data_IF_905275882811
#
_entry.id   IF_905275882811
#
_cell.length_a   1.000
_cell.length_b   1.000
_cell.length_c   1.000
_cell.angle_alpha   90.00
_cell.angle_beta   90.00
_cell.angle_gamma   90.00
#
_symmetry.space_group_name_H-M   'P 1'
#
loop_
_entity.id
_entity.type
_entity.pdbx_description
1 polymer ?
#
# COMPACT_ATOMS: atom_id res chain seq x y z
N UNK A 1 17.79 -24.76 -29.86
CA UNK A 1 18.87 -24.17 -28.92
C UNK A 1 17.14 -23.40 -28.24
N UNK A 2 17.78 -23.91 -26.60
CA UNK A 2 16.78 -23.11 -25.46
C UNK A 2 17.17 -22.20 -25.33
N UNK A 3 17.14 -21.24 -25.32
CA UNK A 3 17.31 -19.36 -25.36
C UNK A 3 17.02 -19.50 -23.66
N UNK A 4 18.52 -19.75 -22.99
CA UNK A 4 18.44 -19.29 -21.66
C UNK A 4 18.15 -17.94 -21.11
N UNK A 5 17.15 -17.60 -20.67
CA UNK A 5 16.49 -16.17 -20.37
C UNK A 5 17.68 -15.48 -19.18
N UNK A 6 18.22 -14.42 -19.42
CA UNK A 6 19.12 -13.99 -18.14
C UNK A 6 18.41 -13.91 -17.10
N UNK A 7 18.79 -14.08 -16.31
CA UNK A 7 18.58 -14.51 -15.04
C UNK A 7 19.45 -13.12 -13.97
N UNK A 8 18.35 -11.51 -14.09
CA UNK A 8 19.00 -10.59 -14.25
C UNK A 8 18.87 -10.33 -12.42
N UNK A 9 18.55 -11.29 -11.73
CA UNK A 9 19.14 -11.32 -10.08
C UNK A 9 19.12 -12.82 -9.66
N UNK A 10 20.04 -13.00 -9.29
CA UNK A 10 21.44 -14.59 -9.55
C UNK A 10 21.03 -15.31 -7.85
N UNK A 11 20.47 -14.34 -6.98
CA UNK A 11 20.25 -15.57 -5.91
C UNK A 11 18.45 -15.14 -5.17
N UNK A 12 17.99 -16.26 -4.55
CA UNK A 12 16.73 -16.78 -4.35
C UNK A 12 17.14 -16.42 -2.55
N UNK A 13 18.36 -16.12 -1.89
CA UNK A 13 18.99 -15.35 -0.69
C UNK A 13 18.71 -14.30 -0.16
N UNK A 14 18.21 -13.77 0.48
CA UNK A 14 18.77 -12.95 1.49
C UNK A 14 19.99 -12.59 1.60
N UNK A 15 20.18 -11.13 1.16
CA UNK A 15 21.96 -10.90 1.17
C UNK A 15 21.77 -10.46 2.48
N UNK A 16 23.47 -11.01 2.89
CA UNK A 16 24.00 -11.10 4.52
C UNK A 16 23.75 -9.49 4.71
N UNK A 17 23.82 -8.55 4.37
CA UNK A 17 23.66 -6.79 4.22
C UNK A 17 22.75 -6.25 5.03
N UNK A 18 21.40 -6.95 4.80
CA UNK A 18 19.94 -6.27 5.30
C UNK A 18 19.80 -7.41 6.69
N UNK A 19 20.61 -8.44 7.50
CA UNK A 19 20.33 -8.53 8.92
C UNK A 19 20.06 -7.25 9.76
N UNK A 20 20.61 -6.52 9.79
CA UNK A 20 20.33 -5.53 11.17
C UNK A 20 19.09 -4.49 10.62
N UNK A 21 18.55 -4.64 9.41
CA UNK A 21 18.39 -3.97 8.89
C UNK A 21 16.89 -4.67 9.25
N UNK A 22 16.57 -6.29 9.06
CA UNK A 22 15.66 -6.53 9.05
C UNK A 22 15.14 -6.88 10.39
N UNK A 23 15.90 -7.05 11.72
CA UNK A 23 15.84 -6.92 12.63
C UNK A 23 15.48 -5.48 13.49
N UNK A 24 15.55 -4.43 12.95
CA UNK A 24 15.45 -3.17 12.89
C UNK A 24 14.11 -3.12 12.67
N UNK A 25 13.38 -3.62 11.48
CA UNK A 25 12.22 -3.77 10.91
C UNK A 25 11.14 -4.77 11.74
N UNK A 26 11.80 -5.44 12.57
CA UNK A 26 10.91 -6.82 13.08
C UNK A 26 10.70 -7.77 11.46
N UNK A 27 11.15 -8.12 10.84
CA UNK A 27 11.40 -8.89 9.48
C UNK A 27 11.73 -10.01 9.67
N UNK A 28 11.11 -11.19 9.40
CA UNK A 28 11.53 -12.90 9.62
C UNK A 28 11.72 -13.50 8.53
N UNK A 29 13.07 -13.18 7.89
CA UNK A 29 12.98 -13.99 6.03
C UNK A 29 13.45 -14.97 6.00
N UNK A 30 12.99 -16.13 5.96
CA UNK A 30 13.38 -17.53 5.85
C UNK A 30 14.24 -17.85 4.66
N UNK A 31 15.05 -18.65 4.64
CA UNK A 31 16.35 -19.51 3.59
C UNK A 31 15.14 -19.47 2.39
N UNK A 32 13.94 -19.73 2.26
CA UNK A 32 13.06 -20.12 0.98
C UNK A 32 12.27 -19.07 0.79
N UNK A 33 12.83 -17.77 0.84
CA UNK A 33 12.26 -16.79 0.56
C UNK A 33 12.35 -16.53 -1.77
N UNK A 34 11.15 -16.21 -1.85
CA UNK A 34 11.53 -15.95 -3.33
C UNK A 34 10.41 -14.45 -3.49
N UNK A 35 10.78 -13.77 -4.35
CA UNK A 35 10.39 -12.54 -5.09
C UNK A 35 9.22 -12.53 -5.31
N UNK A 36 7.83 -11.47 -4.95
CA UNK A 36 6.83 -12.16 -5.36
C UNK A 36 6.47 -12.16 -7.04
N UNK A 37 6.28 -12.81 -7.62
CA UNK A 37 5.38 -12.53 -8.97
C UNK A 37 4.29 -11.15 -9.42
N UNK A 38 4.40 -10.43 -9.78
CA UNK A 38 3.21 -9.73 -9.54
C UNK A 38 2.09 -9.96 -10.35
N UNK A 39 1.80 -10.71 -11.05
CA UNK A 39 1.11 -11.72 -11.82
C UNK A 39 -0.02 -12.89 -10.95
N UNK A 40 0.79 -12.81 -9.77
CA UNK A 40 0.14 -13.26 -8.52
C UNK A 40 -0.56 -12.67 -7.30
N UNK A 41 -0.18 -11.05 -7.91
CA UNK A 41 -1.56 -10.20 -6.92
C UNK A 41 -2.99 -11.03 -7.01
N UNK A 42 -3.81 -10.36 -6.13
CA UNK A 42 -5.15 -11.03 -6.13
C UNK A 42 -5.59 -10.46 -7.50
N UNK A 43 -5.71 -9.22 -7.65
CA UNK A 43 -6.55 -8.00 -8.22
C UNK A 43 -6.02 -9.24 -10.34
N UNK A 44 -4.03 -9.17 -10.49
CA UNK A 44 -4.31 -9.87 -12.01
C UNK A 44 -4.45 -10.94 -12.12
N UNK A 45 -4.77 -11.72 -10.77
CA UNK A 45 -4.86 -13.25 -10.88
C UNK A 45 -6.63 -13.30 -11.53
N UNK A 46 -7.32 -12.02 -10.99
CA UNK A 46 -9.00 -12.32 -11.73
C UNK A 46 -9.09 -12.47 -13.00
N UNK A 47 -7.79 -12.15 -13.71
CA UNK A 47 -8.34 -11.84 -15.22
C UNK A 47 -7.27 -12.86 -16.29
N UNK A 48 -6.71 -13.85 -15.39
CA UNK A 48 -5.69 -15.30 -16.04
C UNK A 48 -5.68 -16.67 -15.31
N UNK A 49 -5.99 -16.54 -13.80
CA UNK A 49 -6.10 -17.52 -13.30
C UNK A 49 -7.66 -18.05 -13.12
N UNK A 50 -7.79 -19.50 -13.97
CA UNK A 50 -8.91 -19.97 -13.86
C UNK A 50 -9.83 -20.53 -12.54
N UNK A 51 -8.89 -20.71 -11.31
CA UNK A 51 -9.56 -20.76 -9.96
C UNK A 51 -10.18 -19.47 -9.30
N UNK A 52 -9.85 -18.04 -9.88
CA UNK A 52 -10.65 -17.19 -9.38
C UNK A 52 -11.10 -15.91 -10.28
N UNK A 53 -10.69 -16.52 -11.75
CA UNK A 53 -11.69 -15.80 -12.74
C UNK A 53 -12.78 -16.18 -13.06
N UNK A 54 -13.82 -15.33 -12.61
CA UNK A 54 -15.68 -15.24 -12.87
C UNK A 54 -16.21 -14.19 -13.47
N UNK A 55 -17.34 -14.22 -14.51
CA UNK A 55 -18.33 -13.62 -14.60
C UNK A 55 -18.32 -12.20 -13.51
N UNK A 56 -18.41 -12.61 -12.46
CA UNK A 56 -18.35 -11.47 -11.37
C UNK A 56 -17.30 -10.67 -10.84
N UNK A 57 -15.66 -11.67 -11.25
CA UNK A 57 -14.84 -10.85 -10.58
C UNK A 57 -14.69 -9.98 -12.27
N UNK A 58 -15.01 -10.22 -13.07
CA UNK A 58 -14.65 -9.67 -14.39
C UNK A 58 -15.51 -8.20 -14.75
N UNK A 59 -16.99 -8.75 -13.78
CA UNK A 59 -18.01 -7.31 -13.79
C UNK A 59 -17.63 -6.27 -12.75
N UNK A 60 -16.72 -7.06 -11.25
CA UNK A 60 -16.20 -5.81 -10.34
C UNK A 60 -15.51 -4.61 -11.39
N UNK A 61 -14.11 -5.51 -11.99
CA UNK A 61 -13.47 -4.29 -12.75
C UNK A 61 -13.73 -3.90 -13.55
N UNK A 62 -14.54 -4.08 -14.39
CA UNK A 62 -15.39 -3.58 -15.81
C UNK A 62 -16.48 -2.11 -14.74
N UNK A 63 -16.63 -2.93 -13.71
CA UNK A 63 -17.68 -1.64 -13.19
C UNK A 63 -16.78 -0.16 -12.75
N UNK A 64 -15.88 -0.21 -12.76
CA UNK A 64 -15.09 1.19 -12.71
C UNK A 64 -15.06 1.94 -14.16
N UNK A 65 -15.16 1.22 -14.64
CA UNK A 65 -15.61 1.75 -15.99
C UNK A 65 -16.68 2.02 -16.58
N UNK A 66 -17.64 1.00 -16.35
CA UNK A 66 -18.76 1.35 -16.64
C UNK A 66 -19.56 1.85 -15.86
N UNK A 67 -19.63 2.31 -14.99
CA UNK A 67 -20.08 3.02 -13.77
C UNK A 67 -21.18 2.58 -13.53
N UNK A 68 -21.57 1.56 -12.47
CA UNK A 68 -22.59 0.75 -12.66
C UNK A 68 -24.08 1.27 -11.86
N UNK A 69 -25.15 1.05 -12.42
CA UNK A 69 -26.09 1.46 -12.26
C UNK A 69 -26.09 1.83 -10.48
N UNK A 70 -26.39 3.26 -9.46
CA UNK A 70 -26.61 3.02 -8.49
C UNK A 70 -28.10 2.35 -7.91
N UNK A 71 -27.65 1.76 -6.38
CA UNK A 71 -28.64 0.99 -5.59
C UNK A 71 -29.44 2.02 -4.58
N UNK A 72 -30.87 2.04 -4.83
CA UNK A 72 -31.46 2.80 -3.45
C UNK A 72 -31.05 2.48 -2.15
N UNK A 73 -29.91 2.17 -1.72
CA UNK A 73 -29.45 1.40 -0.49
C UNK A 73 -28.39 2.74 -0.05
N UNK A 74 -28.44 3.08 1.55
CA UNK A 74 -27.33 4.41 2.23
C UNK A 74 -25.69 3.53 1.69
N UNK A 75 -25.01 4.56 1.17
CA UNK A 75 -23.68 4.77 0.80
C UNK A 75 -23.32 3.95 -0.26
N UNK A 76 -24.79 3.34 -1.40
CA UNK A 76 -24.16 3.15 -2.34
C UNK A 76 -25.19 3.95 -3.47
N UNK A 77 -26.07 5.05 -3.05
CA UNK A 77 -26.22 5.83 -4.15
C UNK A 77 -25.83 6.31 -5.25
N UNK A 78 -26.32 7.34 -6.20
CA UNK A 78 -25.69 7.76 -7.29
C UNK A 78 -24.72 8.92 -6.47
N UNK A 79 -25.15 9.90 -5.34
CA UNK A 79 -24.13 11.26 -4.59
C UNK A 79 -22.93 10.01 -4.73
N UNK A 80 -23.21 8.60 -3.88
CA UNK A 80 -22.20 8.00 -3.15
C UNK A 80 -20.85 7.74 -4.42
N UNK A 81 -21.21 6.93 -5.76
CA UNK A 81 -20.99 6.71 -6.96
C UNK A 81 -20.17 7.88 -7.50
N UNK A 82 -20.90 8.88 -7.72
CA UNK A 82 -20.17 10.23 -8.39
C UNK A 82 -19.18 10.62 -7.68
N UNK A 83 -19.40 10.62 -5.93
CA UNK A 83 -18.02 10.92 -4.95
C UNK A 83 -17.04 10.42 -5.63
N UNK A 84 -17.03 8.73 -5.25
CA UNK A 84 -16.00 8.24 -5.69
C UNK A 84 -15.72 7.92 -6.81
N UNK A 85 -15.82 7.93 -7.73
CA UNK A 85 -15.97 8.26 -9.44
C UNK A 85 -14.93 9.92 -9.42
N UNK A 86 -15.07 10.18 -8.89
CA UNK A 86 -14.59 11.76 -9.01
C UNK A 86 -13.32 11.48 -8.31
N UNK A 87 -13.43 11.17 -7.51
CA UNK A 87 -12.11 10.73 -6.17
C UNK A 87 -11.34 10.01 -7.13
N UNK A 88 -11.27 8.79 -8.26
CA UNK A 88 -10.63 8.34 -8.98
C UNK A 88 -10.14 9.16 -10.29
N UNK A 89 -10.58 10.21 -10.77
CA UNK A 89 -10.24 10.51 -11.69
C UNK A 89 -8.92 10.62 -12.16
N UNK A 90 -8.23 11.66 -11.31
CA UNK A 90 -6.62 11.94 -11.61
C UNK A 90 -5.58 10.12 -11.97
N UNK A 91 -5.90 9.38 -10.79
CA UNK A 91 -5.44 8.12 -10.60
C UNK A 91 -5.83 7.01 -12.24
N UNK A 92 -7.35 7.71 -12.12
CA UNK A 92 -7.54 6.71 -13.75
C UNK A 92 -6.91 7.24 -15.31
N UNK A 93 -6.36 8.63 -15.27
CA UNK A 93 -6.00 9.30 -16.04
C UNK A 93 -4.68 8.79 -16.60
N UNK A 94 -3.97 8.78 -15.21
CA UNK A 94 -2.50 8.08 -15.23
C UNK A 94 -2.58 6.91 -15.61
N UNK A 95 -3.14 5.89 -14.70
CA UNK A 95 -3.63 4.38 -15.15
C UNK A 95 -3.82 4.13 -17.21
N UNK A 96 -4.84 4.87 -17.50
CA UNK A 96 -4.96 4.83 -18.67
C UNK A 96 -3.99 5.49 -19.77
N UNK A 97 -3.02 6.60 -19.47
CA UNK A 97 -3.00 7.57 -20.54
C UNK A 97 -1.77 6.80 -21.44
N UNK A 98 -0.81 5.63 -21.19
CA UNK A 98 -0.09 4.90 -21.89
C UNK A 98 -0.93 2.88 -22.20
N UNK A 99 -2.04 3.00 -21.67
CA UNK A 99 -3.04 1.42 -21.60
C UNK A 99 -2.90 0.87 -23.10
N UNK A 100 -2.73 2.25 -24.13
CA UNK A 100 -3.11 1.97 -25.44
C UNK A 100 -1.42 0.88 -26.21
N UNK A 101 -0.46 0.97 -25.14
CA UNK A 101 0.89 0.89 -25.32
C UNK A 101 1.30 -0.06 -24.12
N UNK A 102 0.39 -0.42 -23.44
CA UNK A 102 0.41 -1.89 -22.62
C UNK A 102 1.29 -1.76 -21.35
N UNK A 103 1.32 -0.63 -21.10
CA UNK A 103 1.47 0.12 -19.61
C UNK A 103 0.21 0.93 -19.17
N UNK A 104 0.22 0.42 -18.09
CA UNK A 104 -1.01 1.00 -16.77
C UNK A 104 -0.02 1.48 -15.28
N UNK A 105 -0.12 2.71 -15.61
CA UNK A 105 0.77 3.42 -14.81
C UNK A 105 0.37 3.29 -12.76
N UNK A 106 0.84 3.28 -11.93
CA UNK A 106 0.87 3.28 -11.03
C UNK A 106 0.22 2.39 -10.30
N UNK A 107 -0.30 0.97 -11.22
CA UNK A 107 -0.67 -0.14 -10.93
C UNK A 107 -0.05 -1.33 -11.66
N UNK A 108 0.43 -1.34 -12.72
CA UNK A 108 1.10 -2.47 -13.11
C UNK A 108 2.59 -2.20 -13.87
N UNK A 109 2.76 -1.13 -13.83
CA UNK A 109 3.75 -0.05 -14.62
C UNK A 109 4.20 1.27 -13.85
N UNK A 110 5.44 1.61 -13.31
CA UNK A 110 5.61 2.81 -12.91
C UNK A 110 5.28 4.05 -14.30
N UNK A 111 5.36 5.20 -13.41
CA UNK A 111 5.05 6.54 -14.08
C UNK A 111 6.05 6.93 -15.15
N UNK A 112 5.62 6.95 -16.43
CA UNK A 112 6.86 7.51 -17.44
C UNK A 112 7.13 8.91 -17.02
N UNK A 113 8.09 9.25 -17.27
CA UNK A 113 9.14 10.82 -17.34
C UNK A 113 8.64 11.62 -18.31
N UNK A 114 8.42 12.65 -17.70
CA UNK A 114 7.91 13.82 -18.68
C UNK A 114 9.26 14.27 -19.29
N UNK A 115 10.25 14.16 -18.12
CA UNK A 115 10.87 15.21 -18.78
C UNK A 115 12.35 13.62 -18.43
N UNK A 116 13.53 14.06 -19.16
CA UNK A 116 14.81 12.64 -18.61
C UNK A 116 15.30 13.63 -17.34
N UNK A 117 15.96 12.79 -16.58
CA UNK A 117 17.06 13.87 -15.70
C UNK A 117 17.99 14.88 -16.70
N UNK A 118 18.44 16.31 -15.64
CA UNK A 118 19.13 17.30 -16.00
C UNK A 118 20.54 16.87 -16.56
N UNK A 119 20.96 17.54 -17.46
CA UNK A 119 22.53 16.99 -17.95
C UNK A 119 23.38 17.50 -16.73
N UNK A 120 23.11 18.61 -16.47
CA UNK A 120 23.59 19.06 -14.94
C UNK A 120 23.07 18.58 -13.81
N UNK A 121 24.26 17.54 -12.79
CA UNK A 121 24.09 17.38 -11.99
C UNK A 121 23.93 18.23 -10.52
N UNK A 122 23.20 18.06 -10.25
CA UNK A 122 23.53 19.12 -8.90
C UNK A 122 24.26 18.06 -7.88
N UNK A 123 25.60 18.83 -7.15
CA UNK A 123 26.33 18.17 -6.14
C UNK A 123 25.59 18.61 -4.75
N UNK A 124 25.79 17.30 -4.55
CA UNK A 124 25.04 16.82 -2.98
C UNK A 124 26.31 16.51 -1.88
N UNK A 125 26.41 17.26 -1.30
CA UNK A 125 27.57 17.27 -0.47
C UNK A 125 27.41 16.56 1.19
N UNK A 126 25.93 16.57 1.55
CA UNK A 126 25.53 16.31 2.58
C UNK A 126 23.73 15.63 2.43
N UNK A 127 23.78 14.21 2.18
CA UNK A 127 22.66 13.62 2.25
C UNK A 127 21.56 13.70 2.90
N UNK A 128 21.98 14.02 4.29
CA UNK A 128 21.23 13.80 5.69
C UNK A 128 20.49 15.37 5.45
N UNK A 129 20.88 16.23 4.87
CA UNK A 129 20.55 17.86 4.73
C UNK A 129 20.06 17.46 3.21
N UNK A 130 19.75 16.99 2.36
CA UNK A 130 18.89 16.77 1.51
C UNK A 130 18.13 15.70 1.89
N UNK A 131 17.94 14.63 2.23
CA UNK A 131 17.09 13.95 2.79
C UNK A 131 15.67 14.48 3.56
N UNK A 132 16.18 15.87 4.65
CA UNK A 132 15.02 16.72 5.12
C UNK A 132 14.39 17.23 3.93
N UNK A 133 15.49 17.93 3.16
CA UNK A 133 15.24 18.82 2.29
C UNK A 133 13.77 18.31 1.03
N UNK A 134 14.02 16.95 0.41
CA UNK A 134 13.54 16.33 -0.70
C UNK A 134 12.07 15.64 0.43
N UNK A 135 12.02 15.42 1.82
CA UNK A 135 11.07 14.74 2.45
C UNK A 135 10.00 16.13 2.44
N UNK A 136 10.25 17.25 2.96
CA UNK A 136 10.10 19.19 2.94
C UNK A 136 9.63 18.98 1.43
N UNK A 137 9.84 18.97 -0.07
CA UNK A 137 9.22 18.78 -1.26
C UNK A 137 8.11 18.06 -1.63
N UNK A 138 8.42 16.25 -0.90
CA UNK A 138 7.53 15.44 -0.99
C UNK A 138 6.13 15.83 -0.08
N UNK A 139 6.05 16.73 1.13
CA UNK A 139 5.15 17.62 1.71
C UNK A 139 4.45 18.71 1.25
N UNK A 140 5.60 19.47 0.65
CA UNK A 140 4.83 19.97 -0.15
C UNK A 140 3.85 20.01 -1.87
N UNK A 141 4.30 18.88 -2.07
CA UNK A 141 3.44 18.05 -3.07
C UNK A 141 2.40 17.19 -2.83
N UNK A 142 2.17 17.13 -1.27
CA UNK A 142 1.16 16.98 -1.28
C UNK A 142 1.18 15.29 -0.32
N UNK A 143 2.32 14.68 -0.27
CA UNK A 143 2.93 13.84 1.23
C UNK A 143 2.02 13.86 2.33
N UNK A 144 1.38 12.86 3.26
CA UNK A 144 1.01 13.26 4.29
C UNK A 144 2.72 12.85 5.34
N UNK A 145 3.07 11.69 4.89
CA UNK A 145 4.17 11.30 5.00
C UNK A 145 5.98 10.88 3.93
N UNK A 146 6.99 11.17 4.63
CA UNK A 146 8.02 10.79 3.78
C UNK A 146 9.30 9.99 4.63
N UNK A 147 9.44 8.61 3.90
CA UNK A 147 10.61 8.54 4.52
C UNK A 147 11.53 8.14 3.62
N UNK A 148 12.79 8.00 3.75
CA UNK A 148 14.11 6.91 3.40
C UNK A 148 14.30 5.93 3.29
N UNK A 149 14.84 4.53 2.88
CA UNK A 149 15.33 3.64 2.93
C UNK A 149 16.14 3.18 1.71
N UNK A 150 17.30 2.12 1.90
CA UNK A 150 17.99 1.51 1.11
C UNK A 150 16.85 1.00 0.20
N UNK A 151 17.57 1.06 -1.57
CA UNK A 151 16.87 -0.48 -1.91
C UNK A 151 17.04 -1.38 -1.71
N UNK A 152 16.08 -2.01 -1.28
CA UNK A 152 15.93 -3.62 -0.76
C UNK A 152 15.73 -4.60 -1.75
N UNK A 153 16.19 -5.39 -2.63
CA UNK A 153 15.89 -6.00 -3.73
C UNK A 153 14.57 -7.18 -3.98
N UNK A 154 14.83 -7.37 -2.62
CA UNK A 154 13.65 -8.58 -2.07
C UNK A 154 12.31 -7.94 -2.36
N UNK A 155 12.24 -7.12 -2.05
CA UNK A 155 10.91 -6.74 -2.07
C UNK A 155 10.17 -6.30 -3.76
N UNK A 156 11.28 -5.84 -4.36
CA UNK A 156 11.10 -6.10 -6.23
C UNK A 156 9.87 -6.95 -6.67
N UNK A 157 8.99 -6.87 -7.19
CA UNK A 157 8.54 -8.28 -8.25
C UNK A 157 9.70 -8.70 -8.72
N UNK A 158 9.55 -9.96 -9.03
CA UNK A 158 10.08 -10.71 -9.62
C UNK A 158 10.03 -10.69 -11.34
N UNK A 159 8.73 -10.33 -11.42
CA UNK A 159 8.37 -10.08 -12.61
C UNK A 159 6.87 -8.68 -12.86
N UNK A 160 6.70 -8.23 -13.29
CA UNK A 160 5.74 -7.09 -13.73
C UNK A 160 4.32 -7.71 -14.24
N UNK A 161 3.06 -7.53 -14.29
CA UNK A 161 2.07 -8.36 -15.36
C UNK A 161 1.71 -7.29 -16.09
N UNK A 162 1.85 -7.87 -17.82
CA UNK A 162 1.37 -6.79 -18.73
C UNK A 162 0.30 -6.70 -18.77
N UNK A 163 -0.56 -5.63 -18.86
CA UNK A 163 -2.02 -5.56 -18.76
C UNK A 163 -2.80 -5.89 -19.67
N UNK A 164 -2.81 -6.17 -20.68
CA UNK A 164 -3.45 -6.98 -22.27
C UNK A 164 -3.53 -8.70 -21.45
N UNK A 165 -2.22 -8.84 -21.90
CA UNK A 165 -2.45 -10.25 -22.01
C UNK A 165 -2.23 -11.23 -20.21
N UNK A 166 -1.77 -10.11 -19.62
CA UNK A 166 -1.79 -11.27 -18.32
C UNK A 166 -0.42 -11.63 -17.59
N UNK A 167 0.60 -12.10 -18.88
CA UNK A 167 1.49 -12.31 -18.66
C UNK A 167 2.59 -11.96 -18.24
N UNK A 168 3.81 -12.13 -17.75
CA UNK A 168 4.85 -11.56 -16.73
C UNK A 168 5.98 -10.79 -18.13
N UNK A 169 6.09 -9.79 -17.65
CA UNK A 169 7.34 -8.82 -18.42
C UNK A 169 8.23 -8.71 -17.09
N UNK A 170 9.53 -8.37 -17.73
CA UNK A 170 10.81 -7.95 -17.00
C UNK A 170 10.12 -6.41 -16.11
N UNK A 171 10.61 -6.58 -14.54
CA UNK A 171 11.21 -5.36 -13.95
C UNK A 171 12.09 -4.78 -13.60
N UNK A 172 12.53 -4.64 -15.31
CA UNK A 172 14.12 -3.76 -15.07
C UNK A 172 14.01 -2.42 -14.88
N UNK A 173 14.65 -2.20 -13.68
CA UNK A 173 14.93 -0.68 -12.98
C UNK A 173 16.32 0.08 -13.57
N UNK A 174 16.50 1.48 -14.12
CA UNK A 174 17.48 1.76 -14.20
C UNK A 174 18.67 1.37 -13.45
N UNK A 175 20.03 1.35 -13.83
CA UNK A 175 21.30 1.18 -12.96
C UNK A 175 21.88 2.03 -12.29
N UNK A 176 22.20 1.75 -11.02
CA UNK A 176 22.71 2.41 -9.91
C UNK A 176 21.58 3.26 -9.17
N UNK A 177 20.39 2.81 -9.14
CA UNK A 177 19.05 3.17 -8.26
C UNK A 177 20.01 2.79 -6.61
N UNK A 178 20.06 3.24 -5.82
CA UNK A 178 20.43 2.96 -4.36
C UNK A 178 19.17 3.08 -2.99
N UNK A 179 18.83 4.50 -3.39
CA UNK A 179 17.71 4.77 -2.36
C UNK A 179 15.88 4.69 -2.67
N UNK A 180 15.14 4.32 -2.07
CA UNK A 180 14.18 4.42 -2.09
C UNK A 180 13.26 5.51 -1.11
N UNK A 181 12.48 6.73 -1.69
CA UNK A 181 11.51 7.70 -1.23
C UNK A 181 10.12 6.78 -0.64
N UNK A 182 10.02 6.61 0.31
CA UNK A 182 8.28 6.12 0.47
C UNK A 182 7.87 7.25 0.59
N UNK A 183 6.62 7.64 0.13
CA UNK A 183 5.18 8.43 0.54
C UNK A 183 4.00 7.98 1.03
N UNK A 184 3.34 8.14 1.97
CA UNK A 184 2.32 8.07 2.85
C UNK A 184 1.14 9.18 2.54
N UNK A 185 0.02 8.64 2.38
CA UNK A 185 -1.30 9.51 1.57
C UNK A 185 -2.11 8.99 2.79
N UNK A 186 -2.54 10.01 3.50
CA UNK A 186 -3.63 9.44 4.98
C UNK A 186 -4.97 9.72 4.23
N UNK A 187 -5.67 8.76 4.21
CA UNK A 187 -7.08 8.76 3.80
C UNK A 187 -8.23 9.90 4.99
N UNK A 188 -9.16 9.88 4.43
CA UNK A 188 -10.25 10.46 5.38
C UNK A 188 -11.00 9.98 6.35
N UNK A 189 -11.04 10.34 7.75
CA UNK A 189 -11.34 9.40 8.66
C UNK A 189 -12.40 8.97 8.63
N UNK A 190 -13.78 9.90 8.25
CA UNK A 190 -15.08 9.70 8.32
C UNK A 190 -15.42 8.89 7.57
N UNK A 191 -15.27 8.71 6.13
CA UNK A 191 -15.59 8.09 4.89
C UNK A 191 -14.92 6.58 5.33
N UNK A 192 -13.11 6.23 5.88
CA UNK A 192 -13.33 5.29 6.01
C UNK A 192 -13.86 4.49 7.39
N UNK A 193 -15.10 5.09 8.06
CA UNK A 193 -15.68 4.89 9.30
C UNK A 193 -17.16 4.42 8.57
N UNK A 194 -17.58 4.61 7.56
CA UNK A 194 -19.00 4.24 6.54
C UNK A 194 -18.87 3.13 5.95
N UNK A 195 -17.16 2.89 5.56
CA UNK A 195 -16.94 1.33 5.24
C UNK A 195 -17.82 0.43 5.97
N UNK A 196 -18.01 -0.85 5.16
CA UNK A 196 -18.64 -0.85 3.97
C UNK A 196 -19.38 -0.20 2.92
N UNK A 197 -18.96 0.88 1.86
CA UNK A 197 -19.64 1.05 1.11
C UNK A 197 -19.36 1.88 0.07
N UNK A 198 -19.93 2.63 -1.12
CA UNK A 198 -19.05 3.02 -2.66
C UNK A 198 -18.96 4.88 -2.19
N UNK A 199 -19.77 5.18 -1.20
CA UNK A 199 -19.26 6.25 -0.65
C UNK A 199 -18.10 6.52 0.02
N UNK A 200 -17.55 5.59 0.99
CA UNK A 200 -16.23 5.08 1.40
C UNK A 200 -14.99 4.73 0.89
N UNK A 201 -15.48 4.07 -1.06
CA UNK A 201 -14.68 4.36 -1.85
C UNK A 201 -13.48 5.51 -2.34
N UNK A 202 -14.80 6.73 -1.95
CA UNK A 202 -13.88 7.82 -3.10
C UNK A 202 -12.57 8.35 -1.19
N UNK A 203 -12.48 7.62 -0.26
CA UNK A 203 -11.15 8.05 0.07
C UNK A 203 -9.98 7.18 0.03
N UNK A 204 -10.46 6.11 -0.52
CA UNK A 204 -9.16 5.37 -1.22
C UNK A 204 -9.22 6.06 -2.78
N UNK A 205 -10.02 6.71 -3.22
CA UNK A 205 -9.98 7.19 -4.51
C UNK A 205 -9.10 8.31 -4.72
N UNK A 206 -9.29 9.14 -3.86
CA UNK A 206 -8.45 10.34 -3.18
C UNK A 206 -7.12 10.45 -2.77
N UNK A 207 -6.95 8.91 -2.05
CA UNK A 207 -5.55 8.63 -1.99
C UNK A 207 -5.08 8.26 -3.20
N UNK A 208 -4.99 7.97 -4.11
CA UNK A 208 -4.25 7.14 -5.04
C UNK A 208 -4.41 8.00 -6.46
N UNK A 209 -5.30 9.08 -6.29
CA UNK A 209 -5.46 10.40 -7.19
C UNK A 209 -4.18 11.22 -6.75
N UNK A 210 -3.90 11.72 -5.22
CA UNK A 210 -3.19 12.45 -4.32
C UNK A 210 -1.85 11.81 -4.46
N UNK A 211 -1.81 10.42 -4.40
CA UNK A 211 -0.69 9.63 -5.10
C UNK A 211 0.29 9.76 -6.58
N UNK A 212 -0.35 9.96 -7.53
CA UNK A 212 -0.42 9.99 -8.72
C UNK A 212 0.78 11.17 -8.83
N UNK A 213 -0.50 12.69 -8.35
CA UNK A 213 -0.18 13.59 -8.47
C UNK A 213 1.22 14.11 -8.11
N UNK A 214 1.52 13.64 -6.47
CA UNK A 214 2.44 13.51 -5.95
C UNK A 214 3.87 12.92 -5.99
N UNK A 215 3.45 11.42 -6.89
CA UNK A 215 5.13 10.93 -7.30
C UNK A 215 4.96 11.85 -8.66
N UNK A 216 4.49 11.97 -9.41
CA UNK A 216 4.79 12.95 -10.76
C UNK A 216 5.65 14.05 -10.62
N UNK A 217 5.67 14.64 -9.63
CA UNK A 217 5.73 15.68 -9.20
C UNK A 217 7.01 15.79 -8.28
N UNK A 218 7.32 14.93 -7.58
CA UNK A 218 8.23 14.30 -6.71
C UNK A 218 9.71 14.17 -7.63
N UNK A 219 9.16 12.57 -8.69
CA UNK A 219 10.05 11.89 -9.50
C UNK A 219 10.66 13.28 -10.66
N UNK A 220 9.82 14.10 -11.05
CA UNK A 220 10.08 15.08 -11.94
C UNK A 220 11.27 16.34 -10.98
N UNK A 221 10.83 16.63 -9.83
CA UNK A 221 11.82 17.22 -9.58
C UNK A 221 13.22 16.75 -8.96
N UNK A 222 13.17 15.24 -8.99
CA UNK A 222 14.11 14.87 -8.51
C UNK A 222 15.36 14.62 -9.48
N UNK A 223 14.54 14.37 -11.11
CA UNK A 223 14.90 14.28 -12.58
C UNK A 223 15.70 15.91 -12.49
N UNK A 224 15.03 16.59 -12.47
CA UNK A 224 15.06 18.34 -12.89
C UNK A 224 16.73 18.69 -12.28
N UNK A 225 16.71 17.95 -10.51
CA UNK A 225 18.54 18.01 -10.50
C UNK A 225 19.66 17.05 -10.99
N UNK A 226 18.91 16.64 -12.01
CA UNK A 226 19.94 15.71 -12.32
C UNK A 226 20.44 13.99 -12.08
N UNK A 227 19.14 13.88 -11.10
CA UNK A 227 19.08 12.51 -10.46
C UNK A 227 18.19 11.87 -11.10
N UNK A 228 18.42 9.87 -11.60
CA UNK A 228 17.30 9.53 -12.01
C UNK A 228 16.83 9.48 -10.77
N UNK A 229 14.86 9.12 -11.29
CA UNK A 229 13.84 8.93 -10.43
C UNK A 229 13.00 7.89 -11.50
N UNK A 230 12.23 6.97 -11.09
CA UNK A 230 11.74 5.51 -11.20
C UNK A 230 10.26 6.21 -10.25
N UNK A 231 9.07 6.81 -10.81
CA UNK A 231 8.28 7.07 -9.93
C UNK A 231 6.74 6.07 -9.90
N UNK A 232 6.40 5.44 -8.73
CA UNK A 232 5.84 4.00 -9.24
C UNK A 232 5.01 4.14 -7.69
N UNK A 233 4.19 4.12 -7.60
CA UNK A 233 2.71 3.16 -6.59
C UNK A 233 2.36 2.52 -6.44
N UNK A 234 1.56 0.96 -6.96
CA UNK A 234 1.27 -0.22 -6.82
C UNK A 234 2.36 -0.91 -7.62
N UNK A 235 2.58 -0.74 -8.09
CA UNK A 235 3.80 -1.35 -9.31
C UNK A 235 5.18 -1.54 -8.80
N UNK A 236 5.74 -2.56 -9.48
CA UNK A 236 7.25 -2.29 -9.52
C UNK A 236 7.75 -3.09 -8.21
N UNK A 237 7.20 -2.60 -6.65
CA UNK A 237 7.27 -3.47 -5.67
C UNK A 237 6.52 -3.70 -4.38
N UNK A 238 6.36 -4.73 -3.50
CA UNK A 238 6.20 -4.53 -2.25
C UNK A 238 6.33 -3.07 -1.45
N UNK A 239 5.68 -2.26 -1.41
CA UNK A 239 5.96 -1.35 -0.42
C UNK A 239 5.36 -1.20 1.20
N UNK A 240 4.96 -2.10 1.64
CA UNK A 240 4.41 -2.22 2.64
C UNK A 240 6.20 -2.22 3.81
N UNK A 241 7.57 -3.64 3.22
CA UNK A 241 8.56 -3.92 3.96
C UNK A 241 9.38 -2.29 3.52
N UNK A 242 9.26 -1.85 2.45
CA UNK A 242 9.77 -0.36 1.81
C UNK A 242 9.46 0.74 3.11
N UNK A 243 7.71 0.89 3.17
CA UNK A 243 7.51 2.00 4.39
C UNK A 243 7.94 1.32 5.90
N UNK A 244 8.07 0.20 6.44
CA UNK A 244 8.35 -0.40 7.90
C UNK A 244 9.83 0.42 7.41
N UNK A 245 10.79 -0.31 6.69
CA UNK A 245 11.91 -0.04 6.87
C UNK A 245 12.48 2.11 6.47
N UNK A 246 11.85 2.29 5.41
CA UNK A 246 11.42 4.29 5.78
C UNK A 246 11.00 4.98 7.45
N UNK A 247 10.69 3.68 8.40
CA UNK A 247 10.42 4.57 9.17
C UNK A 247 9.11 5.01 9.52
N UNK A 248 7.90 4.46 8.51
CA UNK A 248 6.60 4.80 8.71
C UNK A 248 5.68 4.69 9.19
N UNK A 249 5.90 3.28 9.85
CA UNK A 249 5.26 2.26 10.77
C UNK A 249 5.88 1.01 11.05
N UNK A 250 4.30 0.15 11.53
CA UNK A 250 4.50 -1.08 11.68
C UNK A 250 3.77 -2.39 11.07
N UNK A 251 3.67 -3.31 10.37
CA UNK A 251 2.74 -4.23 10.33
C UNK A 251 1.98 -4.83 11.24
N UNK A 252 0.69 -4.55 10.33
CA UNK A 252 -0.47 -4.66 11.69
C UNK A 252 -1.29 -6.22 11.04
N UNK A 253 -2.02 -6.70 12.00
CA UNK A 253 -2.69 -8.24 11.53
C UNK A 253 -3.48 -8.16 10.46
N UNK A 254 -4.04 -6.83 9.93
CA UNK A 254 -4.86 -6.37 9.08
C UNK A 254 -4.16 -6.33 7.49
N UNK A 255 -2.88 -6.50 7.77
CA UNK A 255 -1.33 -6.78 6.67
C UNK A 255 -1.54 -5.44 5.93
N UNK A 256 -1.59 -4.11 6.71
CA UNK A 256 -1.46 -2.89 6.53
C UNK A 256 -0.13 -2.12 7.45
N UNK A 257 0.45 -1.23 7.12
CA UNK A 257 1.61 -0.44 7.88
C UNK A 257 0.24 0.52 8.73
N UNK A 258 0.55 0.30 10.17
CA UNK A 258 0.30 1.26 10.98
C UNK A 258 0.76 2.04 11.02
N UNK A 259 0.59 3.19 11.03
CA UNK A 259 1.13 5.01 11.00
C UNK A 259 0.71 5.30 12.63
N UNK A 260 1.57 6.01 12.76
CA UNK A 260 1.38 6.76 13.91
C UNK A 260 0.54 7.84 14.03
N UNK A 261 0.25 8.48 12.53
CA UNK A 261 -0.77 9.91 12.85
C UNK A 261 -2.17 9.58 12.12
N UNK A 262 -2.22 8.62 11.23
CA UNK A 262 -3.67 7.82 10.43
C UNK A 262 -3.30 6.53 10.93
N UNK A 263 -2.93 5.40 11.34
CA UNK A 263 -3.26 4.13 11.50
C UNK A 263 -3.29 3.42 10.20
N UNK A 264 -3.80 2.88 10.51
CA UNK A 264 -4.17 1.73 8.94
C UNK A 264 -4.74 2.25 7.58
N UNK A 265 -5.04 3.85 7.69
CA UNK A 265 -5.61 4.43 6.88
C UNK A 265 -4.89 5.16 5.68
N UNK A 266 -3.71 4.61 5.48
CA UNK A 266 -2.21 5.11 4.99
C UNK A 266 -2.39 4.50 3.12
N UNK A 267 -2.78 5.06 2.44
CA UNK A 267 -1.95 4.39 1.02
C UNK A 267 -0.33 4.68 0.87
N UNK A 268 0.47 4.17 0.06
CA UNK A 268 1.69 4.41 0.02
C UNK A 268 2.08 4.25 -1.17
N UNK A 269 3.15 5.28 -1.67
CA UNK A 269 4.09 5.23 -2.94
C UNK A 269 5.46 5.42 -2.53
N UNK A 270 6.22 4.96 -3.71
CA UNK A 270 7.53 5.13 -3.96
C UNK A 270 8.01 5.70 -4.88
N UNK A 271 9.47 6.61 -4.88
CA UNK A 271 10.18 6.91 -5.70
C UNK A 271 11.95 5.82 -5.91
N UNK A 272 12.00 5.25 -6.75
CA UNK A 272 13.40 4.95 -6.54
C UNK A 272 14.36 5.79 -7.32
N UNK A 273 15.32 6.26 -6.45
CA UNK A 273 16.80 7.11 -7.05
C UNK A 273 18.20 6.93 -7.01
N UNK A 274 18.91 7.35 -8.11
CA UNK A 274 20.32 7.19 -7.18
C UNK A 274 20.91 8.73 -6.52
N UNK A 275 19.67 9.37 -6.48
CA UNK A 275 20.06 10.75 -5.29
C UNK A 275 20.78 9.86 -3.80
N UNK A 276 21.76 10.59 -3.62
CA UNK A 276 22.43 10.71 -2.23
C UNK A 276 21.28 10.85 -0.92
N UNK A 277 21.19 10.32 -0.57
CA UNK A 277 20.29 10.56 0.48
C UNK A 277 20.85 9.34 1.68
N UNK A 278 20.15 10.38 3.10
CA UNK A 278 20.60 9.24 4.75
C UNK A 278 19.17 8.57 4.79
N UNK A 279 19.32 7.28 5.38
CA UNK A 279 17.79 6.82 5.54
C UNK A 279 17.60 7.01 6.48
N UNK A 280 16.23 6.79 7.06
CA UNK A 280 15.64 6.63 8.28
C UNK A 280 15.69 4.94 8.77
N UNK A 281 15.29 5.07 9.92
CA UNK A 281 15.17 3.95 10.60
C UNK A 281 14.04 3.37 10.89
N UNK A 282 13.68 2.22 10.88
CA UNK A 282 12.07 1.50 11.67
C UNK A 282 11.91 2.28 13.38
N UNK A 283 10.54 2.86 13.21
CA UNK A 283 10.29 3.31 14.72
C UNK A 283 8.96 2.84 15.48
N UNK A 284 9.34 1.40 15.78
CA UNK A 284 8.56 0.57 16.43
C UNK A 284 7.48 1.57 17.83
N UNK A 285 6.69 1.08 17.67
CA UNK A 285 5.63 1.75 18.87
C UNK A 285 4.60 0.58 19.59
N UNK A 286 4.80 -0.73 19.29
CA UNK A 286 4.26 -2.02 19.62
C UNK A 286 2.99 -2.22 18.86
N UNK A 287 3.01 -2.09 18.00
CA UNK A 287 2.04 -2.72 17.25
C UNK A 287 1.59 -4.09 17.21
N UNK A 288 2.75 -4.53 17.37
CA UNK A 288 2.82 -6.01 16.68
C UNK A 288 2.37 -6.54 18.26
N UNK A 289 3.02 -6.26 19.68
CA UNK A 289 2.40 -6.85 20.75
C UNK A 289 1.21 -6.12 20.93
N UNK A 290 0.80 -5.16 20.83
CA UNK A 290 -1.29 -4.68 20.64
C UNK A 290 -1.92 -6.01 19.65
N UNK A 291 -1.26 -6.80 18.60
CA UNK A 291 -2.34 -7.13 17.61
C UNK A 291 -1.81 -8.75 18.24
N UNK A 292 -0.85 -9.32 19.02
CA UNK A 292 -0.76 -10.35 20.00
C UNK A 292 -2.17 -10.32 21.25
N UNK A 293 -2.67 -9.01 21.35
CA UNK A 293 -3.99 -9.68 22.27
C UNK A 293 -5.30 -9.01 21.31
N UNK A 294 -4.84 -8.15 20.29
CA UNK A 294 -6.47 -7.59 19.88
C UNK A 294 -6.29 -8.34 17.97
N UNK A 295 -7.57 -9.23 17.85
CA UNK A 295 -8.47 -9.83 16.71
C UNK A 295 -9.33 -8.84 16.13
N UNK A 296 -9.41 -7.79 16.96
CA UNK A 296 -10.82 -6.83 16.09
C UNK A 296 -10.96 -7.30 14.41
N UNK A 297 -10.63 -7.03 13.53
CA UNK A 297 -9.94 -7.13 12.25
C UNK A 297 -10.49 -8.71 11.77
N UNK A 298 -9.82 -9.49 12.35
CA UNK A 298 -9.85 -10.97 12.15
C UNK A 298 -11.96 -11.20 12.39
N UNK A 299 -12.01 -10.79 13.91
CA UNK A 299 -13.28 -11.43 14.22
C UNK A 299 -14.37 -10.51 13.28
N UNK A 300 -14.18 -9.00 12.93
CA UNK A 300 -15.12 -8.68 11.80
C UNK A 300 -14.91 -8.89 10.24
N UNK A 301 -13.88 -9.23 10.21
CA UNK A 301 -13.82 -9.81 8.75
C UNK A 301 -14.51 -10.82 8.45
N UNK A 302 -15.82 -10.64 7.18
CA UNK A 302 -17.05 -11.29 6.75
C UNK A 302 -16.89 -12.73 6.38
N UNK A 303 -15.96 -12.75 5.55
CA UNK A 303 -15.27 -13.90 4.97
C UNK A 303 -14.35 -14.60 5.42
N UNK A 304 -13.71 -13.73 6.78
CA UNK A 304 -12.86 -15.04 7.77
C UNK A 304 -11.50 -15.03 7.03
N UNK A 305 -11.09 -13.94 6.42
CA UNK A 305 -9.66 -14.34 5.60
C UNK A 305 -8.63 -13.53 6.31
N UNK A 306 -9.00 -12.53 7.45
CA UNK A 306 -7.84 -12.54 8.11
C UNK A 306 -7.04 -13.84 9.27
N UNK A 307 -5.78 -14.22 9.65
CA UNK A 307 -5.20 -15.17 10.87
C UNK A 307 -5.95 -14.54 12.22
N UNK A 308 -6.19 -15.51 12.89
CA UNK A 308 -6.91 -15.21 14.15
C UNK A 308 -5.18 -15.60 15.01
N UNK A 309 -4.74 -16.66 14.66
CA UNK A 309 -3.68 -16.63 15.44
C UNK A 309 -2.02 -16.29 15.47
N UNK A 310 -0.86 -16.70 16.01
CA UNK A 310 0.62 -15.59 15.73
C UNK A 310 0.55 -15.91 14.04
N UNK A 311 1.98 -15.29 13.79
CA UNK A 311 2.39 -15.12 12.72
C UNK A 311 2.81 -16.11 11.93
N UNK A 312 2.71 -16.56 11.20
CA UNK A 312 2.74 -17.97 10.59
C UNK A 312 3.93 -17.69 8.89
N UNK A 313 4.94 -18.62 8.68
CA UNK A 313 5.17 -19.10 7.15
C UNK A 313 4.05 -18.97 6.18
N UNK A 314 4.29 -18.67 4.45
CA UNK A 314 3.41 -18.83 3.70
C UNK A 314 1.97 -17.68 4.19
N UNK A 315 1.25 -18.69 2.98
CA UNK A 315 -0.36 -18.23 3.23
C UNK A 315 -1.33 -19.30 2.60
N UNK A 316 -2.58 -19.12 2.47
CA UNK A 316 -3.75 -19.83 1.99
C UNK A 316 -3.23 -20.09 0.71
N UNK A 317 -2.56 -19.46 -0.22
CA UNK A 317 -3.08 -19.65 -1.68
C UNK A 317 -1.39 -18.86 -2.54
N UNK A 318 -1.58 -18.62 -3.70
CA UNK A 318 -0.24 -18.27 -4.29
C UNK A 318 -0.17 -16.50 -4.30
N UNK A 319 -0.95 -15.94 -3.76
CA UNK A 319 -1.11 -14.28 -3.32
C UNK A 319 -0.54 -13.89 -2.41
N UNK A 320 -0.24 -15.45 -1.49
CA UNK A 320 0.95 -14.83 -0.39
C UNK A 320 2.77 -14.99 -0.77
N UNK A 321 2.84 -14.08 -0.20
CA UNK A 321 4.98 -13.97 -0.51
C UNK A 321 5.01 -15.36 0.21
N UNK A 322 6.14 -15.55 -0.23
CA UNK A 322 7.07 -17.02 0.49
C UNK A 322 8.04 -16.60 1.32
N UNK A 323 8.22 -17.81 2.18
CA UNK A 323 9.43 -17.37 3.18
C UNK A 323 9.43 -16.45 4.07
N UNK A 324 8.91 -15.80 4.25
CA UNK A 324 8.23 -14.26 5.13
C UNK A 324 7.22 -14.95 6.10
N UNK A 325 7.68 -14.65 8.05
CA UNK A 325 6.72 -15.37 8.55
C UNK A 325 6.19 -13.49 8.94
N UNK A 326 4.68 -13.83 8.64
CA UNK A 326 4.07 -12.48 8.95
C UNK A 326 2.33 -12.71 9.02
N UNK A 327 1.28 -11.95 9.80
CA UNK A 327 0.07 -12.61 9.29
C UNK A 327 -0.48 -12.32 7.87
N UNK A 328 -0.59 -13.52 7.43
CA UNK A 328 -0.93 -13.54 5.95
C UNK A 328 -2.30 -13.97 6.03
N UNK A 329 -3.05 -12.77 4.92
CA UNK A 329 -4.50 -13.19 4.23
C UNK A 329 -4.90 -14.39 3.30
N UNK A 330 -6.27 -14.59 3.72
CA UNK A 330 -6.67 -15.24 2.50
C UNK A 330 -6.87 -14.30 1.25
N UNK A 331 -6.45 -13.44 0.21
CA UNK A 331 -6.74 -13.06 -0.75
C UNK A 331 -7.73 -13.39 -1.70
N UNK A 332 -8.05 -14.35 -1.42
CA UNK A 332 -9.25 -15.14 -2.76
C UNK A 332 -10.76 -14.82 -1.96
N UNK A 333 -10.88 -15.24 -0.29
CA UNK A 333 -11.41 -14.85 0.62
C UNK A 333 -12.13 -13.45 0.55
N UNK A 334 -10.90 -12.77 0.77
CA UNK A 334 -10.86 -11.11 1.20
C UNK A 334 -11.43 -10.70 -0.32
N UNK A 335 -10.97 -10.55 -1.56
CA UNK A 335 -11.34 -10.47 -3.11
C UNK A 335 -12.89 -11.21 -3.48
N UNK A 336 -13.19 -12.09 -3.29
CA UNK A 336 -14.52 -12.64 -3.25
C UNK A 336 -15.61 -11.79 -2.40
N UNK A 337 -15.09 -11.71 -1.30
CA UNK A 337 -15.80 -10.99 -0.82
C UNK A 337 -16.63 -9.19 -1.86
N UNK A 338 -15.45 -8.85 -1.96
CA UNK A 338 -15.69 -7.26 -2.80
C UNK A 338 -16.11 -7.69 -3.91
N UNK A 339 -15.77 -8.75 -5.13
CA UNK A 339 -17.08 -9.24 -6.00
C UNK A 339 -18.31 -9.31 -5.04
N UNK A 340 -18.95 -9.68 -4.31
CA UNK A 340 -20.39 -10.28 -4.12
C UNK A 340 -20.63 -8.51 -3.29
N UNK A 341 -19.81 -7.86 -2.59
CA UNK A 341 -20.31 -6.21 -2.89
C UNK A 341 -20.76 -5.59 -3.49
N UNK A 342 -19.89 -6.09 -4.83
CA UNK A 342 -19.55 -5.18 -6.02
C UNK A 342 -19.20 -3.92 -5.71
N UNK A 343 -18.09 -3.78 -4.63
CA UNK A 343 -17.75 -2.35 -4.02
C UNK A 343 -16.65 -3.11 -2.96
N UNK A 344 -15.25 -2.08 -3.33
CA UNK A 344 -14.38 -2.33 -2.09
C UNK A 344 -14.75 -2.58 -0.19
N UNK A 345 -13.94 -3.36 0.17
CA UNK A 345 -14.34 -3.53 1.90
C UNK A 345 -13.87 -2.57 2.65
N UNK A 346 -12.31 -2.88 3.06
CA UNK A 346 -11.82 -2.28 3.96
C UNK A 346 -12.48 -2.21 5.43
N UNK A 347 -13.01 -3.21 6.44
CA UNK A 347 -13.85 -3.48 7.25
C UNK A 347 -12.78 -3.88 8.48
N UNK A 348 -11.91 -4.47 7.87
CA UNK A 348 -10.48 -3.83 8.35
C UNK A 348 -9.75 -3.32 9.51
N UNK A 349 -9.79 -2.43 8.39
CA UNK A 349 -9.20 -1.08 8.51
C UNK A 349 -10.40 -0.02 9.84
N UNK A 350 -11.56 -0.33 9.34
CA UNK A 350 -12.49 0.51 9.83
C UNK A 350 -12.45 -0.02 11.42
N UNK A 351 -12.56 -1.39 11.55
CA UNK A 351 -12.79 -1.78 13.39
C UNK A 351 -11.24 -1.71 13.87
N UNK A 352 -10.20 -1.20 13.16
CA UNK A 352 -8.70 -1.52 13.70
C UNK A 352 -8.89 -0.23 15.23
N UNK A 353 -8.19 -0.69 16.46
CA UNK A 353 -8.33 0.79 17.27
C UNK A 353 -7.21 1.56 17.30
N UNK A 354 -6.21 1.21 16.18
CA UNK A 354 -5.33 2.46 15.38
C UNK A 354 -6.28 2.95 14.33
N UNK A 355 -7.18 2.93 13.94
CA UNK A 355 -8.07 3.73 13.14
C UNK A 355 -8.73 4.73 13.89
N UNK A 356 -8.03 5.80 14.53
CA UNK A 356 -8.62 6.81 15.31
C UNK A 356 -8.30 8.44 14.80
N UNK A 357 -8.79 9.47 15.23
CA UNK A 357 -8.82 10.98 14.76
C UNK A 357 -7.69 11.13 15.84
N UNK A 358 -6.41 11.41 15.28
CA UNK A 358 -4.46 11.71 16.01
C UNK A 358 -4.51 13.02 16.12
N UNK A 359 -5.35 13.91 15.54
CA UNK A 359 -5.57 15.67 16.24
C UNK A 359 -6.15 15.31 17.54
N UNK A 360 -6.85 14.91 17.48
CA UNK A 360 -7.22 14.83 18.92
C UNK A 360 -6.09 13.99 20.29
N UNK A 361 -5.67 15.08 21.33
CA UNK A 361 -4.53 15.13 21.84
C UNK A 361 -4.91 13.58 22.73
N UNK A 362 -6.32 13.20 23.33
CA UNK A 362 -6.44 12.11 24.04
C UNK A 362 -6.25 10.26 23.10
N UNK A 363 -6.04 10.76 22.26
CA UNK A 363 -6.10 9.41 20.89
C UNK A 363 -4.66 9.54 21.09
N UNK A 364 -3.67 10.33 20.70
CA UNK A 364 -2.25 10.15 20.78
C UNK A 364 -1.84 9.27 21.79
N UNK A 365 -2.28 9.93 23.22
CA UNK A 365 -2.21 9.18 24.51
C UNK A 365 -2.40 8.07 24.60
N UNK A 366 -4.11 7.65 23.78
CA UNK A 366 -4.44 6.01 24.11
C UNK A 366 -3.61 5.66 23.19
N UNK A 367 -3.23 5.87 22.12
CA UNK A 367 -1.72 5.26 21.07
C UNK A 367 -0.62 4.67 21.68
N UNK A 368 -0.31 6.08 22.42
CA UNK A 368 1.26 5.42 23.46
C UNK A 368 0.53 4.55 24.50
N UNK A 369 -0.18 4.66 24.94
CA UNK A 369 -0.83 3.61 26.16
C UNK A 369 -1.17 1.96 25.69
N UNK A 370 -1.55 2.04 24.37
CA UNK A 370 -1.86 1.03 23.60
C UNK A 370 -0.77 -0.13 23.41
N UNK A 371 0.63 0.73 22.87
CA UNK A 371 2.23 0.17 22.98
C UNK A 371 2.66 -0.26 23.91
N UNK A 372 2.05 -0.13 25.36
CA UNK A 372 3.04 -0.56 26.71
C UNK A 372 2.04 -1.68 27.63
N UNK A 373 2.32 -1.78 28.40
CA UNK A 373 1.89 -2.95 29.60
C UNK A 373 0.15 -2.44 29.29
N UNK A 374 -0.26 -1.88 28.93
CA UNK A 374 -1.80 -1.04 29.10
C UNK A 374 -2.79 -1.58 27.73
N UNK A 375 -1.94 -2.09 27.11
CA UNK A 375 -2.75 -2.30 25.50
C UNK A 375 -4.19 -3.25 26.00
N UNK A 376 -4.18 -4.00 26.93
CA UNK A 376 -5.70 -5.18 27.16
C UNK A 376 -6.74 -3.57 27.48
N UNK A 377 -6.03 -2.86 28.83
CA UNK A 377 -6.84 -2.19 28.95
C UNK A 377 -7.69 -1.39 28.08
N UNK A 378 -6.50 -0.70 27.34
CA UNK A 378 -6.63 0.19 26.07
C UNK A 378 -7.88 -0.58 24.85
N UNK A 379 -7.61 -1.90 24.73
CA UNK A 379 -8.15 -2.57 23.90
C UNK A 379 -9.66 -2.54 24.47
N UNK A 380 -10.12 -3.05 25.41
CA UNK A 380 -11.31 -3.31 26.59
C UNK A 380 -11.90 -1.65 26.59
N UNK A 381 -11.20 -0.64 26.79
CA UNK A 381 -11.98 0.60 26.28
C UNK A 381 -12.31 1.08 25.04
N UNK A 382 -11.48 1.06 23.89
CA UNK A 382 -11.77 0.87 22.43
C UNK A 382 -13.16 0.41 22.83
N UNK A 383 -13.14 -1.28 22.86
CA UNK A 383 -14.66 -1.93 22.20
C UNK A 383 -15.45 -1.38 23.41
N UNK A 384 -15.53 -0.97 24.51
CA UNK A 384 -16.61 0.03 25.66
C UNK A 384 -17.05 1.18 25.02
N UNK A 385 -16.70 2.42 24.70
CA UNK A 385 -16.63 2.89 24.11
C UNK A 385 -17.08 3.26 22.50
N UNK A 386 -17.12 1.90 22.51
CA UNK A 386 -17.82 1.75 21.09
C UNK A 386 -17.21 2.18 19.53
N UNK A 387 -15.95 2.47 19.23
CA UNK A 387 -15.17 2.65 18.46
C UNK A 387 -15.01 1.13 17.71
N UNK A 388 -15.09 1.83 16.25
CA UNK A 388 -15.28 0.87 14.96
C UNK A 388 -16.43 0.58 14.31
N UNK A 389 -17.35 0.88 14.91
CA UNK A 389 -18.82 1.02 14.75
C UNK A 389 -18.63 1.67 13.44
N UNK A 390 -19.61 0.72 12.45
CA UNK A 390 -19.64 1.74 10.88
C UNK A 390 -20.35 2.79 11.49
N UNK A 391 -20.40 3.92 10.83
CA UNK A 391 -21.43 5.46 10.68
C UNK A 391 -21.86 4.86 9.57
N UNK A 392 -23.66 5.17 9.38
CA UNK A 392 -24.44 5.21 8.46
C UNK A 392 -23.56 6.32 7.05
N UNK A 393 -23.71 5.76 6.31
CA UNK A 393 -23.31 7.04 5.20
C UNK A 393 -23.62 8.22 4.81
N UNK A 394 -25.27 8.51 5.10
CA UNK A 394 -26.14 9.29 5.15
C UNK A 394 -25.71 10.37 5.84
N UNK A 395 -25.17 10.02 7.45
CA UNK A 395 -24.43 10.72 8.54
C UNK A 395 -23.16 11.66 7.71
N UNK A 396 -22.69 11.34 6.59
CA UNK A 396 -21.05 11.71 5.97
C UNK A 396 -21.85 13.52 5.32
N UNK A 397 -23.13 13.33 4.60
CA UNK A 397 -23.56 13.78 3.62
C UNK A 397 -24.65 14.57 4.60
N UNK A 398 -24.81 14.56 5.60
CA UNK A 398 -25.23 15.29 6.59
C UNK A 398 -24.83 15.55 7.99
N UNK A 399 -24.01 16.07 7.97
CA UNK A 399 -22.76 16.01 9.50
C UNK A 399 -23.43 16.70 10.61
#
# INVERSE_FOLDING_TARGET
>A
MKTEQPNYYPSNHPPDDFAEADRAAGFEVGADFERFDQRNDMFSRAFWDDGVQSKEALAFFRSHADRPASRQADGFTQKDYALRNAAWAVADDYADRNKANGLREGFQDPQEPRYPPAEQKLKIDDPAAMTLEIKRVAHFFGAHMAGVTALDPRWLYATRTEVRSFEPKPNDLPDGLTNVIVMGHGMDYDLVNAYPSALAGAAVGMGYSGEATTVAQLSQYIRNLGYQAVGSMNDTALVIPMAIQAGLGEYGRNQMVITKDYGPRVRFSKIFTDMPLAHDQPKPFGVTEFCNVCRRCADACPPKALPFGPPEVGGANRSAIKGVKKWTADCEKCFGFWVKMKSDCAICMRVCPFNKDFRKPIMRLARRLAGTRLRRLMLWLDIKLGYGKRIAPNKWWNP
#
